data_IF_354829405009
#
_entry.id   IF_354829405009
#
_cell.length_a   1.000
_cell.length_b   1.000
_cell.length_c   1.000
_cell.angle_alpha   90.00
_cell.angle_beta   90.00
_cell.angle_gamma   90.00
#
_symmetry.space_group_name_H-M   'P 1'
#
loop_
_entity.id
_entity.type
_entity.pdbx_description
1 polymer ?
#
# COMPACT_ATOMS: atom_id res chain seq x y z
N UNK A 1 -7.08 -29.96 -13.96
CA UNK A 1 -8.39 -30.37 -12.97
C UNK A 1 -8.24 -30.62 -11.58
N UNK A 2 -7.58 -30.89 -10.64
CA UNK A 2 -7.43 -30.23 -9.65
C UNK A 2 -7.58 -29.06 -9.12
N UNK A 3 -6.78 -28.08 -9.53
CA UNK A 3 -6.45 -26.57 -8.93
C UNK A 3 -7.72 -25.95 -8.73
N UNK A 4 -9.07 -26.08 -10.60
CA UNK A 4 -10.06 -26.08 -10.90
C UNK A 4 -11.06 -26.32 -10.19
N UNK A 5 -10.93 -28.00 -9.79
CA UNK A 5 -12.38 -28.67 -8.88
C UNK A 5 -11.82 -27.39 -7.48
N UNK A 6 -11.15 -27.26 -7.11
CA UNK A 6 -10.35 -26.69 -5.41
C UNK A 6 -11.21 -25.19 -5.66
N UNK A 7 -11.19 -24.27 -6.75
CA UNK A 7 -11.13 -23.00 -6.58
C UNK A 7 -12.97 -23.15 -7.45
N UNK A 8 -13.87 -23.84 -8.09
CA UNK A 8 -14.84 -23.90 -7.82
C UNK A 8 -15.46 -24.34 -6.68
N UNK A 9 -15.00 -25.72 -5.86
CA UNK A 9 -15.54 -25.87 -4.44
C UNK A 9 -15.54 -24.59 -3.49
N UNK A 10 -14.68 -23.66 -3.84
CA UNK A 10 -14.63 -22.17 -2.77
C UNK A 10 -15.62 -21.63 -3.40
N UNK A 11 -16.07 -21.51 -4.63
CA UNK A 11 -16.99 -20.87 -5.25
C UNK A 11 -16.22 -19.34 -5.74
N UNK A 12 -15.16 -19.41 -6.08
CA UNK A 12 -14.10 -18.54 -6.88
C UNK A 12 -14.45 -18.88 -8.07
N UNK A 13 -14.60 -19.52 -8.78
CA UNK A 13 -15.24 -19.66 -10.32
C UNK A 13 -16.05 -20.80 -10.34
N UNK A 14 -16.84 -20.42 -11.40
CA UNK A 14 -18.02 -20.99 -12.30
C UNK A 14 -18.04 -21.58 -13.67
N UNK A 15 -18.89 -22.65 -13.99
CA UNK A 15 -18.53 -22.88 -15.19
C UNK A 15 -19.29 -21.79 -16.09
N UNK A 16 -19.15 -21.49 -17.53
CA UNK A 16 -19.53 -20.82 -18.41
C UNK A 16 -21.15 -21.34 -18.81
N UNK A 17 -21.23 -22.54 -18.47
CA UNK A 17 -22.20 -23.15 -18.69
C UNK A 17 -22.65 -24.14 -17.49
N UNK A 18 -23.90 -24.73 -16.94
CA UNK A 18 -23.89 -26.16 -15.84
C UNK A 18 -23.06 -27.08 -16.54
N UNK A 19 -22.82 -26.81 -17.66
CA UNK A 19 -22.13 -28.37 -18.01
C UNK A 19 -20.91 -28.57 -18.67
N UNK A 20 -20.18 -26.89 -18.91
CA UNK A 20 -19.07 -26.22 -19.53
C UNK A 20 -18.17 -25.43 -18.25
N UNK A 21 -17.08 -26.07 -18.41
CA UNK A 21 -16.30 -24.98 -17.93
C UNK A 21 -15.37 -24.12 -18.51
N UNK A 22 -15.24 -23.92 -20.02
CA UNK A 22 -14.66 -23.52 -20.59
C UNK A 22 -13.31 -23.33 -20.48
N UNK A 23 -12.05 -23.82 -20.26
CA UNK A 23 -10.58 -23.59 -19.67
C UNK A 23 -9.87 -23.28 -20.60
N UNK A 24 -10.47 -23.62 -22.11
CA UNK A 24 -9.19 -22.68 -22.84
C UNK A 24 -10.08 -21.26 -23.41
N UNK A 25 -11.13 -20.95 -22.90
CA UNK A 25 -11.44 -19.76 -23.66
C UNK A 25 -10.64 -18.13 -23.23
N UNK A 26 -10.38 -17.61 -23.74
CA UNK A 26 -9.82 -16.11 -22.21
C UNK A 26 -10.83 -15.70 -21.47
N UNK A 27 -10.42 -15.64 -20.23
CA UNK A 27 -11.03 -14.89 -19.35
C UNK A 27 -11.44 -13.50 -19.82
N UNK A 28 -12.62 -13.44 -19.83
CA UNK A 28 -12.94 -11.38 -19.75
C UNK A 28 -12.72 -10.25 -18.44
N UNK A 29 -12.53 -9.43 -18.87
CA UNK A 29 -12.21 -8.47 -17.52
C UNK A 29 -13.03 -8.87 -16.44
N UNK A 30 -14.69 -8.57 -16.62
CA UNK A 30 -15.79 -8.76 -15.47
C UNK A 30 -15.43 -10.07 -14.79
N UNK A 31 -14.99 -11.43 -15.86
CA UNK A 31 -14.84 -12.68 -15.13
C UNK A 31 -14.16 -12.38 -14.09
N UNK A 32 -12.41 -12.26 -14.14
CA UNK A 32 -11.97 -12.12 -13.60
C UNK A 32 -12.19 -11.10 -12.34
N UNK A 33 -13.04 -9.88 -12.56
CA UNK A 33 -13.29 -9.31 -11.09
C UNK A 33 -14.43 -10.11 -10.19
N UNK A 34 -15.23 -10.84 -11.06
CA UNK A 34 -15.59 -11.70 -10.22
C UNK A 34 -14.90 -12.87 -9.84
N UNK A 35 -13.77 -13.21 -10.21
CA UNK A 35 -13.14 -14.07 -9.55
C UNK A 35 -12.36 -13.82 -7.91
N UNK A 36 -12.07 -12.86 -8.09
CA UNK A 36 -11.14 -12.03 -6.99
C UNK A 36 -11.53 -11.73 -6.27
N UNK A 37 -13.21 -10.73 -6.53
CA UNK A 37 -13.89 -10.72 -5.34
C UNK A 37 -14.55 -12.20 -4.43
N UNK A 38 -14.84 -13.22 -5.14
CA UNK A 38 -15.46 -13.68 -4.27
C UNK A 38 -13.95 -14.92 -3.86
N UNK A 39 -13.11 -14.92 -4.37
CA UNK A 39 -11.48 -15.70 -3.87
C UNK A 39 -11.32 -14.22 -2.57
N UNK A 40 -11.45 -13.21 -2.49
CA UNK A 40 -11.12 -12.53 -1.57
C UNK A 40 -12.02 -12.51 -0.42
N UNK A 41 -13.54 -12.51 -0.46
CA UNK A 41 -14.77 -13.48 0.85
C UNK A 41 -14.32 -14.69 1.23
N UNK A 42 -12.91 -15.45 0.89
CA UNK A 42 -12.49 -16.74 1.33
C UNK A 42 -11.15 -16.87 2.46
N UNK A 43 -10.21 -15.20 2.08
CA UNK A 43 -9.41 -15.02 2.54
C UNK A 43 -9.49 -14.06 4.02
N UNK A 44 -8.49 -14.19 4.79
CA UNK A 44 -8.87 -13.34 6.01
C UNK A 44 -8.13 -12.06 5.53
N UNK A 45 -8.72 -10.89 5.86
CA UNK A 45 -7.76 -9.91 5.41
C UNK A 45 -6.08 -9.50 6.12
N UNK A 46 -5.28 -8.87 5.85
CA UNK A 46 -4.15 -8.85 6.32
C UNK A 46 -4.32 -7.51 6.84
N UNK A 47 -2.70 -7.39 7.40
CA UNK A 47 -2.83 -5.33 7.70
C UNK A 47 -2.66 -4.72 7.02
N UNK A 48 -3.74 -3.81 6.72
CA UNK A 48 -4.35 -2.51 5.59
C UNK A 48 -4.75 -3.12 4.60
N UNK A 49 -5.89 -4.07 5.10
CA UNK A 49 -6.72 -5.02 3.86
C UNK A 49 -8.06 -4.39 4.72
N UNK A 50 -8.86 -4.53 3.78
CA UNK A 50 -10.26 -3.79 4.31
C UNK A 50 -11.45 -5.03 4.80
N UNK A 51 -11.80 -5.56 5.74
CA UNK A 51 -13.03 -5.86 5.93
C UNK A 51 -13.96 -5.25 6.18
N UNK A 52 -15.28 -5.02 5.97
CA UNK A 52 -16.37 -4.49 6.16
C UNK A 52 -18.01 -5.40 6.49
N UNK A 53 -18.56 -4.36 7.04
CA UNK A 53 -19.66 -5.09 7.56
C UNK A 53 -20.61 -5.61 6.32
N UNK A 54 -21.18 -7.20 6.00
CA UNK A 54 -21.51 -7.70 4.72
C UNK A 54 -23.27 -7.95 5.11
N UNK A 55 -23.61 -7.29 4.37
CA UNK A 55 -25.34 -7.36 4.44
C UNK A 55 -25.83 -8.19 4.12
N UNK A 56 -25.28 -8.86 3.13
CA UNK A 56 -25.84 -10.42 2.68
C UNK A 56 -25.86 -11.74 3.60
N UNK A 57 -24.80 -11.52 4.57
CA UNK A 57 -24.71 -12.78 5.55
C UNK A 57 -25.10 -12.12 7.07
N UNK A 58 -25.81 -10.87 6.87
CA UNK A 58 -26.14 -10.38 8.11
C UNK A 58 -25.11 -10.03 9.56
N UNK A 59 -23.69 -9.50 8.93
CA UNK A 59 -22.65 -9.39 9.95
C UNK A 59 -22.23 -7.97 10.05
N UNK A 60 -22.14 -7.59 11.45
CA UNK A 60 -21.43 -6.39 11.73
C UNK A 60 -20.31 -6.48 11.32
N UNK A 61 -19.38 -5.12 10.96
CA UNK A 61 -18.50 -4.65 10.68
C UNK A 61 -16.87 -5.79 11.28
N UNK A 62 -17.19 -5.52 13.03
CA UNK A 62 -16.00 -5.92 13.51
C UNK A 62 -16.13 -8.09 14.03
N UNK A 63 -17.15 -8.19 13.11
CA UNK A 63 -17.64 -10.03 13.24
C UNK A 63 -16.67 -10.18 11.50
N UNK A 64 -16.84 -9.62 10.80
CA UNK A 64 -16.16 -10.04 9.05
C UNK A 64 -14.60 -9.80 9.34
N UNK A 65 -14.34 -10.87 9.37
CA UNK A 65 -12.65 -11.37 9.14
C UNK A 65 -12.19 -11.45 7.86
N UNK A 66 -12.85 -11.74 6.47
CA UNK A 66 -12.07 -11.86 5.40
C UNK A 66 -12.34 -10.64 4.46
N UNK A 67 -11.57 -10.37 3.20
CA UNK A 67 -11.34 -9.04 2.39
C UNK A 67 -12.54 -9.07 1.44
N UNK A 68 -13.27 -8.31 2.03
CA UNK A 68 -14.93 -7.06 0.93
C UNK A 68 -14.84 -5.86 0.99
N UNK A 69 -15.15 -4.90 0.59
CA UNK A 69 -15.80 -3.78 1.13
C UNK A 69 -17.29 -3.92 0.05
N UNK A 70 -18.56 -3.56 0.81
CA UNK A 70 -19.79 -3.54 0.57
C UNK A 70 -20.03 -2.31 -0.19
N UNK A 71 -20.28 -2.41 -0.95
CA UNK A 71 -20.57 -0.55 -2.37
C UNK A 71 -22.17 -0.94 -2.37
N UNK A 72 -23.02 -1.99 -1.89
CA UNK A 72 -24.49 -2.01 -1.48
C UNK A 72 -25.03 -1.10 -0.16
N UNK A 73 -26.52 -1.26 -0.67
CA UNK A 73 -27.41 -0.66 0.39
C UNK A 73 -27.80 -1.10 1.69
N UNK A 74 -26.56 -1.70 2.13
CA UNK A 74 -26.94 -2.78 3.43
C UNK A 74 -25.49 -2.15 4.30
N UNK A 75 -24.65 -1.53 4.27
CA UNK A 75 -23.82 -1.26 5.33
C UNK A 75 -24.71 -1.03 6.71
N UNK A 76 -24.16 -1.36 7.81
CA UNK A 76 -25.14 -1.27 8.93
C UNK A 76 -24.64 0.49 9.58
N UNK A 77 -25.34 1.89 8.77
CA UNK A 77 -24.94 2.91 9.49
C UNK A 77 -23.83 3.77 8.92
N UNK A 78 -22.84 3.22 8.75
CA UNK A 78 -20.99 3.95 8.81
C UNK A 78 -20.64 3.80 7.81
N UNK A 79 -20.68 2.44 6.50
CA UNK A 79 -19.88 2.92 5.55
C UNK A 79 -20.31 3.05 4.36
N UNK A 80 -19.85 4.11 3.41
CA UNK A 80 -20.19 5.18 2.23
C UNK A 80 -18.82 3.62 1.46
N UNK A 81 -19.00 3.04 0.88
CA UNK A 81 -18.07 3.33 -0.62
C UNK A 81 -18.60 4.85 -1.30
N UNK A 82 -17.64 5.55 -1.26
CA UNK A 82 -18.24 6.81 -1.47
C UNK A 82 -18.77 7.12 -2.88
N UNK A 83 -19.24 6.12 -4.10
CA UNK A 83 -19.84 6.01 -5.18
C UNK A 83 -18.58 6.33 -5.64
N UNK A 84 -17.56 6.36 -5.84
CA UNK A 84 -16.46 6.87 -6.43
C UNK A 84 -15.24 5.75 -7.01
N UNK A 85 -16.24 5.13 -8.09
CA UNK A 85 -15.88 4.74 -8.95
C UNK A 85 -15.79 5.36 -10.63
N UNK A 86 -14.49 5.11 -11.03
CA UNK A 86 -14.93 6.54 -12.32
C UNK A 86 -14.96 5.78 -13.20
N UNK A 87 -15.46 4.72 -13.30
CA UNK A 87 -16.34 3.79 -14.83
C UNK A 87 -17.77 4.27 -15.06
N UNK A 88 -17.42 4.72 -16.62
CA UNK A 88 -18.58 4.84 -17.59
C UNK A 88 -19.40 3.74 -17.54
N UNK A 89 -18.55 2.87 -17.84
CA UNK A 89 -19.35 1.47 -19.05
C UNK A 89 -19.29 0.51 -18.30
N UNK A 90 -19.53 0.14 -16.47
CA UNK A 90 -19.78 -0.64 -15.55
C UNK A 90 -21.36 -0.75 -15.36
N UNK A 91 -22.02 -0.13 -15.37
CA UNK A 91 -23.48 0.21 -15.10
C UNK A 91 -24.67 0.40 -16.30
N UNK A 92 -23.70 0.10 -17.50
CA UNK A 92 -24.80 -0.64 -18.94
C UNK A 92 -25.31 -1.81 -18.80
N UNK A 93 -26.15 -2.00 -19.07
CA UNK A 93 -26.91 -3.80 -19.13
C UNK A 93 -25.95 -4.67 -20.26
N UNK A 94 -24.89 -4.46 -20.51
CA UNK A 94 -24.00 -5.36 -20.83
C UNK A 94 -23.38 -6.18 -20.02
N UNK A 95 -22.77 -5.80 -18.72
CA UNK A 95 -22.51 -6.47 -17.54
C UNK A 95 -23.06 -6.93 -16.64
N UNK A 96 -23.04 -7.93 -15.90
CA UNK A 96 -23.96 -8.28 -15.58
C UNK A 96 -23.84 -7.70 -14.13
N UNK A 97 -25.59 -7.73 -12.80
CA UNK A 97 -25.36 -6.77 -11.70
C UNK A 97 -24.42 -7.32 -11.15
N UNK A 98 -23.84 -8.84 -10.57
CA UNK A 98 -22.89 -9.26 -9.49
C UNK A 98 -21.67 -8.78 -10.49
N UNK A 99 -21.05 -8.38 -12.02
CA UNK A 99 -19.99 -8.09 -12.09
C UNK A 99 -19.94 -6.68 -11.79
N UNK A 100 -20.89 -5.97 -12.17
CA UNK A 100 -20.97 -4.45 -12.08
C UNK A 100 -20.89 -4.05 -10.44
N UNK A 101 -21.00 -4.52 -9.25
CA UNK A 101 -20.46 -4.87 -7.85
C UNK A 101 -19.18 -5.08 -7.65
N UNK A 102 -19.07 -5.99 -8.21
CA UNK A 102 -17.38 -6.86 -8.01
C UNK A 102 -16.56 -5.32 -8.57
N UNK A 103 -16.92 -5.27 -9.84
CA UNK A 103 -15.76 -3.92 -10.08
C UNK A 103 -15.87 -2.72 -9.23
N UNK A 104 -16.95 -2.36 -9.05
CA UNK A 104 -17.40 -1.00 -7.98
C UNK A 104 -16.07 -1.76 -6.55
N UNK A 105 -16.21 -2.51 -5.96
CA UNK A 105 -15.73 -2.68 -4.66
C UNK A 105 -14.59 -2.91 -5.14
N UNK A 106 -14.25 -4.11 -6.14
CA UNK A 106 -12.28 -3.68 -6.51
C UNK A 106 -11.53 -2.39 -6.76
N UNK A 107 -12.62 -1.69 -7.54
CA UNK A 107 -12.32 -0.57 -6.87
C UNK A 107 -11.69 0.63 -6.20
N UNK A 108 -12.58 0.55 -5.49
CA UNK A 108 -12.44 1.15 -3.91
C UNK A 108 -11.29 0.79 -3.39
N UNK A 109 -11.36 -0.63 -3.06
CA UNK A 109 -9.71 -1.22 -2.57
C UNK A 109 -8.73 -0.78 -3.34
N UNK A 110 -8.64 -0.36 -4.32
CA UNK A 110 -7.20 -0.17 -5.62
C UNK A 110 -6.92 -1.19 -6.41
N UNK A 111 -7.76 -2.31 -6.28
CA UNK A 111 -7.89 -3.53 -7.37
C UNK A 111 -8.25 -3.29 -8.81
N UNK A 112 -7.80 -2.48 -9.45
CA UNK A 112 -7.58 -2.27 -10.70
C UNK A 112 -6.29 -1.91 -11.42
N UNK A 113 -6.27 -2.22 -13.26
CA UNK A 113 -5.08 -1.81 -14.06
C UNK A 113 -5.51 -0.54 -14.65
N UNK A 114 -6.66 0.50 -14.51
CA UNK A 114 -6.87 1.73 -15.24
C UNK A 114 -6.70 1.52 -16.58
N UNK A 115 -7.49 1.00 -17.41
CA UNK A 115 -7.42 0.93 -18.70
C UNK A 115 -7.31 1.95 -19.67
N UNK A 116 -8.07 2.84 -18.83
CA UNK A 116 -8.62 4.23 -19.14
C UNK A 116 -8.57 4.69 -17.74
N UNK A 117 -8.28 6.31 -17.84
CA UNK A 117 -9.30 6.81 -16.65
C UNK A 117 -10.64 6.74 -16.11
N UNK A 118 -11.71 6.28 -17.16
CA UNK A 118 -12.88 6.07 -16.90
C UNK A 118 -13.69 4.97 -17.78
N UNK A 119 -13.08 4.27 -18.05
CA UNK A 119 -13.17 2.92 -19.03
C UNK A 119 -12.88 1.52 -18.19
N UNK A 120 -13.73 0.76 -18.12
CA UNK A 120 -12.92 -0.61 -17.74
C UNK A 120 -13.20 -1.82 -18.46
N UNK A 121 -13.41 -1.72 -19.87
CA UNK A 121 -14.24 -2.81 -20.77
C UNK A 121 -14.20 -3.79 -20.27
N UNK A 122 -15.41 -4.33 -19.72
CA UNK A 122 -15.53 -5.17 -19.14
C UNK A 122 -15.91 -6.17 -19.71
N UNK A 123 -16.26 -6.60 -21.04
CA UNK A 123 -16.02 -7.59 -21.81
C UNK A 123 -15.02 -8.09 -22.82
N UNK A 124 -13.91 -7.37 -22.61
CA UNK A 124 -12.92 -7.48 -23.28
C UNK A 124 -11.88 -8.60 -22.71
N UNK A 125 -11.11 -9.28 -23.29
CA UNK A 125 -10.25 -9.95 -22.67
C UNK A 125 -9.00 -9.79 -22.24
N UNK A 126 -9.01 -10.18 -20.72
CA UNK A 126 -7.74 -9.49 -20.21
C UNK A 126 -6.16 -10.50 -20.24
N UNK A 127 -5.86 -9.27 -20.33
CA UNK A 127 -4.21 -9.28 -20.24
C UNK A 127 -3.38 -9.78 -19.30
N UNK A 128 -2.32 -10.41 -19.67
CA UNK A 128 -1.80 -11.68 -18.09
C UNK A 128 -1.22 -9.97 -17.54
N UNK A 129 -0.20 -9.24 -18.08
CA UNK A 129 -0.20 -7.98 -17.19
C UNK A 129 -1.33 -7.42 -15.84
N UNK A 130 -2.36 -7.32 -17.27
CA UNK A 130 -3.52 -6.62 -15.99
C UNK A 130 -3.75 -8.07 -14.97
N UNK A 131 -4.05 -9.12 -15.44
CA UNK A 131 -3.86 -10.13 -14.29
C UNK A 131 -3.16 -10.22 -13.18
N UNK A 132 -2.05 -9.93 -13.76
CA UNK A 132 -0.86 -9.58 -12.29
C UNK A 132 -0.91 -8.69 -11.38
N UNK A 133 -1.43 -7.45 -12.05
CA UNK A 133 -1.74 -6.44 -11.52
C UNK A 133 -2.96 -6.33 -10.53
N UNK A 134 -4.00 -7.10 -11.38
CA UNK A 134 -4.98 -7.25 -10.14
C UNK A 134 -4.95 -8.10 -8.93
N UNK A 135 -4.15 -9.19 -9.24
CA UNK A 135 -3.27 -10.05 -8.11
C UNK A 135 -2.36 -9.47 -6.94
N UNK A 136 -1.09 -8.54 -7.73
CA UNK A 136 -0.51 -7.98 -6.88
C UNK A 136 -1.43 -7.13 -5.78
N UNK A 137 -2.10 -6.43 -6.06
CA UNK A 137 -3.37 -5.10 -5.40
C UNK A 137 -3.85 -6.24 -4.39
N UNK A 138 -4.33 -7.45 -4.81
CA UNK A 138 -5.81 -8.08 -3.89
C UNK A 138 -4.60 -9.01 -3.10
N UNK A 139 -3.60 -9.04 -3.30
CA UNK A 139 -2.72 -10.24 -2.65
C UNK A 139 -2.30 -8.90 -1.25
N UNK A 140 -2.18 -7.98 -1.56
CA UNK A 140 -2.53 -6.46 -0.37
C UNK A 140 -2.99 -6.48 0.44
N UNK A 141 -4.49 -6.40 0.45
CA UNK A 141 -5.03 -6.71 1.31
C UNK A 141 -5.25 -8.05 1.98
N UNK A 142 -4.50 -9.07 1.64
CA UNK A 142 -4.08 -10.67 2.39
C UNK A 142 -3.01 -10.52 3.53
N UNK A 143 -2.97 -11.91 4.55
CA UNK A 143 -2.22 -11.87 4.74
C UNK A 143 -0.47 -12.82 3.61
N UNK A 144 -1.16 -13.02 2.62
CA UNK A 144 0.02 -13.88 1.98
C UNK A 144 1.07 -12.64 1.47
N UNK A 145 2.00 -13.43 1.91
CA UNK A 145 3.56 -12.74 1.79
C UNK A 145 4.37 -13.76 1.06
N UNK A 146 5.58 -13.39 0.35
CA UNK A 146 6.32 -14.08 0.29
C UNK A 146 7.41 -14.65 1.45
N UNK A 147 8.24 -15.76 0.90
CA UNK A 147 8.85 -16.27 1.59
C UNK A 147 9.66 -15.29 2.50
N UNK A 148 10.06 -15.56 3.80
CA UNK A 148 11.00 -14.53 4.78
C UNK A 148 10.75 -13.26 5.42
N UNK A 149 11.31 -12.82 6.03
CA UNK A 149 11.06 -11.43 6.79
C UNK A 149 10.41 -10.38 5.66
N UNK A 150 9.38 -9.79 5.72
CA UNK A 150 9.51 -8.33 5.39
C UNK A 150 8.93 -7.32 5.99
N UNK A 151 9.05 -6.38 5.04
CA UNK A 151 8.69 -5.25 6.07
C UNK A 151 8.40 -4.08 4.75
N UNK A 152 7.24 -3.29 5.16
CA UNK A 152 6.37 -2.46 4.61
C UNK A 152 6.03 -0.73 5.38
N UNK A 153 5.84 -0.01 4.56
CA UNK A 153 5.75 1.03 5.03
C UNK A 153 4.43 1.40 3.61
N UNK A 154 3.32 2.07 4.32
CA UNK A 154 2.21 2.33 3.91
C UNK A 154 2.66 3.94 3.23
N UNK A 155 2.05 4.22 2.17
CA UNK A 155 2.07 5.09 1.28
C UNK A 155 1.52 6.24 2.04
N UNK A 156 2.08 7.33 1.76
CA UNK A 156 1.68 7.93 2.76
C UNK A 156 0.84 9.44 1.79
N UNK A 157 -0.14 9.82 3.19
CA UNK A 157 -1.49 10.82 1.74
C UNK A 157 -1.15 12.03 1.18
N UNK A 158 0.10 12.26 1.78
CA UNK A 158 0.49 14.00 1.91
C UNK A 158 1.98 14.09 1.27
N UNK A 159 2.03 15.75 0.75
CA UNK A 159 3.63 16.34 0.49
C UNK A 159 4.04 16.60 2.22
N UNK A 160 5.41 16.18 2.16
CA UNK A 160 5.87 17.31 3.29
C UNK A 160 6.15 16.02 4.24
N UNK A 161 6.17 16.20 5.58
CA UNK A 161 6.16 15.39 6.61
C UNK A 161 4.80 14.24 6.89
N UNK A 162 5.95 12.78 6.29
CA UNK A 162 5.37 11.83 6.24
C UNK A 162 5.32 10.67 7.09
N UNK A 163 3.68 10.25 8.05
CA UNK A 163 3.55 9.39 8.79
C UNK A 163 3.36 8.00 8.03
N UNK A 164 4.10 7.00 7.80
CA UNK A 164 3.50 5.91 7.10
C UNK A 164 3.32 4.63 8.26
N UNK A 165 2.59 3.64 8.80
CA UNK A 165 2.16 2.45 9.28
C UNK A 165 3.00 1.59 8.47
N UNK A 166 3.64 1.36 9.53
CA UNK A 166 4.90 -0.17 9.50
C UNK A 166 3.71 -1.15 9.71
N UNK A 167 4.05 -2.01 8.87
CA UNK A 167 3.76 -3.50 9.01
C UNK A 167 5.23 -4.56 8.63
N UNK A 168 5.03 -6.16 9.50
CA UNK A 168 6.33 -6.91 9.64
C UNK A 168 5.57 -7.90 9.22
N UNK A 169 6.02 -8.98 8.20
CA UNK A 169 5.47 -10.36 8.13
C UNK A 169 6.59 -10.99 7.99
N UNK A 170 6.05 -12.40 8.91
CA UNK A 170 7.25 -13.63 8.56
C UNK A 170 6.77 -15.28 7.72
N UNK A 171 6.95 -15.79 6.74
CA UNK A 171 6.70 -16.71 6.61
C UNK A 171 7.70 -17.70 6.00
N UNK A 172 7.33 -18.72 6.06
CA UNK A 172 8.54 -20.13 5.38
C UNK A 172 8.50 -20.14 3.91
N UNK A 173 8.51 -21.16 3.36
CA UNK A 173 9.18 -21.48 2.36
C UNK A 173 7.59 -21.88 1.93
N UNK A 174 6.78 -22.55 2.38
CA UNK A 174 5.58 -22.58 1.86
C UNK A 174 4.55 -21.36 2.09
N UNK A 175 5.20 -20.78 2.09
CA UNK A 175 4.08 -19.41 2.65
C UNK A 175 3.15 -19.32 3.90
N UNK A 176 3.56 -20.37 4.79
CA UNK A 176 2.61 -20.24 6.15
C UNK A 176 3.29 -19.37 6.71
N UNK A 177 2.45 -18.52 7.72
CA UNK A 177 3.17 -17.90 9.09
C UNK A 177 3.87 -19.09 9.82
N UNK A 178 5.12 -17.76 10.24
CA UNK A 178 5.93 -18.10 11.53
C UNK A 178 5.46 -17.36 12.70
N UNK A 179 4.88 -17.85 13.44
CA UNK A 179 4.28 -17.89 14.48
C UNK A 179 5.38 -17.46 15.91
N UNK A 180 5.59 -16.20 16.56
CA UNK A 180 5.59 -15.83 18.17
C UNK A 180 7.70 -15.88 17.29
N UNK A 181 7.90 -15.45 16.63
CA UNK A 181 9.29 -15.02 16.09
C UNK A 181 9.44 -13.94 16.48
N UNK A 182 10.74 -13.48 17.20
CA UNK A 182 10.86 -12.11 18.05
C UNK A 182 11.36 -11.46 16.92
N UNK A 183 11.17 -10.18 16.64
CA UNK A 183 11.41 -9.08 15.50
C UNK A 183 12.43 -7.79 15.99
N UNK A 184 13.11 -7.53 15.93
CA UNK A 184 14.26 -6.60 16.33
C UNK A 184 14.30 -5.46 15.45
N UNK A 185 13.67 -4.16 15.65
CA UNK A 185 13.24 -3.06 14.58
C UNK A 185 13.96 -2.06 15.07
N UNK A 186 14.72 -1.30 14.19
CA UNK A 186 15.65 0.18 14.59
C UNK A 186 15.63 0.87 13.05
N UNK A 187 15.75 2.14 12.98
CA UNK A 187 16.00 2.58 12.00
C UNK A 187 16.79 4.15 11.71
N UNK A 188 17.52 4.25 10.94
CA UNK A 188 18.88 5.00 10.57
C UNK A 188 17.91 6.69 9.57
N UNK A 189 18.46 7.38 9.94
CA UNK A 189 17.84 8.67 9.07
C UNK A 189 19.10 8.94 8.65
N UNK A 190 18.51 9.14 7.02
CA UNK A 190 19.70 9.97 6.22
C UNK A 190 20.20 11.17 6.68
N UNK A 191 21.71 11.34 7.23
CA UNK A 191 22.05 12.54 7.52
C UNK A 191 22.78 13.30 6.33
N UNK A 192 22.45 13.05 4.93
CA UNK A 192 22.71 13.75 3.88
C UNK A 192 23.93 14.26 3.04
N UNK A 193 24.80 12.88 3.34
CA UNK A 193 26.02 12.60 2.69
C UNK A 193 27.54 13.10 3.46
N UNK A 194 27.50 13.52 4.93
CA UNK A 194 28.30 13.07 5.83
C UNK A 194 29.22 11.81 5.98
N UNK A 195 30.21 11.45 5.51
CA UNK A 195 30.87 10.45 5.55
C UNK A 195 31.00 9.87 7.19
N UNK A 196 30.67 8.36 7.53
CA UNK A 196 30.80 7.59 8.71
C UNK A 196 29.15 7.85 9.42
N UNK A 197 29.02 8.44 8.83
CA UNK A 197 27.20 8.81 9.24
C UNK A 197 26.15 7.43 9.15
N UNK A 198 26.77 6.60 8.92
CA UNK A 198 26.17 5.45 8.24
C UNK A 198 25.44 4.19 9.20
N UNK A 199 24.35 3.50 9.32
CA UNK A 199 24.03 2.28 10.27
C UNK A 199 24.76 1.42 10.29
N UNK A 200 25.94 1.75 9.75
CA UNK A 200 26.61 0.25 10.32
C UNK A 200 28.42 0.52 10.66
N UNK A 201 28.85 0.08 11.21
CA UNK A 201 30.18 0.19 11.08
C UNK A 201 31.08 -0.42 10.22
N UNK A 202 32.62 0.03 10.56
CA UNK A 202 33.60 -1.03 9.23
C UNK A 202 33.64 -2.65 9.38
N UNK A 203 33.18 -3.35 10.33
CA UNK A 203 32.91 -4.23 11.17
C UNK A 203 31.46 -4.69 11.12
N UNK A 204 30.79 -4.43 9.94
CA UNK A 204 28.93 -4.87 10.07
C UNK A 204 28.41 -4.57 11.26
N UNK A 205 28.90 -4.48 12.31
CA UNK A 205 28.24 -3.89 13.48
C UNK A 205 27.17 -2.62 13.90
N UNK A 206 26.28 -2.85 14.37
CA UNK A 206 25.13 -1.51 13.99
C UNK A 206 26.07 -0.33 14.86
N UNK A 207 25.99 1.39 14.42
CA UNK A 207 26.35 1.85 14.41
C UNK A 207 25.47 2.87 15.47
N UNK A 208 25.50 2.69 16.68
CA UNK A 208 24.71 3.10 17.82
C UNK A 208 24.71 4.90 17.69
N UNK A 209 25.23 5.35 17.14
CA UNK A 209 25.61 6.61 17.36
C UNK A 209 24.59 7.63 16.11
N UNK A 210 23.79 6.40 14.90
CA UNK A 210 23.30 7.05 14.08
C UNK A 210 22.06 6.30 13.60
N UNK A 211 21.89 4.82 14.58
CA UNK A 211 20.43 4.24 14.62
C UNK A 211 19.81 4.81 15.68
N UNK A 212 18.22 4.02 15.39
CA UNK A 212 17.49 4.59 16.54
C UNK A 212 16.74 3.08 16.70
N UNK A 213 16.29 2.89 17.75
CA UNK A 213 15.64 1.74 18.31
C UNK A 213 13.91 2.29 17.85
N UNK A 214 13.69 1.22 16.95
CA UNK A 214 12.01 1.53 16.48
C UNK A 214 10.99 1.58 18.55
N UNK A 215 9.70 2.10 18.55
CA UNK A 215 8.93 2.50 19.42
C UNK A 215 8.49 1.26 20.09
N UNK A 216 8.58 0.05 18.89
CA UNK A 216 8.03 -1.24 19.85
C UNK A 216 8.93 -2.20 19.98
N UNK A 217 10.73 -1.86 19.45
CA UNK A 217 11.77 -2.51 20.27
C UNK A 217 12.54 -1.69 20.91
N UNK A 218 13.21 -2.85 21.98
CA UNK A 218 13.60 -2.36 23.09
C UNK A 218 15.04 -2.03 23.27
N UNK A 219 15.94 -3.08 22.34
CA UNK A 219 17.49 -2.66 22.43
C UNK A 219 17.72 -2.58 20.84
N UNK A 220 18.07 -1.17 20.17
CA UNK A 220 18.27 -1.47 18.89
C UNK A 220 19.84 -2.67 18.70
N UNK A 221 19.66 -3.90 17.48
CA UNK A 221 20.81 -4.83 16.93
C UNK A 221 20.51 -5.75 18.04
N UNK A 222 20.17 -6.24 18.80
CA UNK A 222 19.72 -7.01 19.75
C UNK A 222 18.29 -8.15 19.95
N UNK A 223 18.49 -9.15 19.47
CA UNK A 223 16.71 -9.67 20.38
C UNK A 223 17.08 -10.37 21.20
N UNK A 224 16.10 -9.08 22.03
CA UNK A 224 15.49 -9.69 23.52
C UNK A 224 14.20 -10.28 23.52
N UNK A 225 13.65 -10.54 24.73
CA UNK A 225 12.77 -11.21 25.32
C UNK A 225 11.68 -10.28 25.14
N UNK A 226 12.06 -8.18 25.18
CA UNK A 226 10.76 -7.48 25.60
C UNK A 226 10.48 -7.25 24.02
N UNK A 227 11.41 -7.91 23.06
CA UNK A 227 10.74 -7.62 21.56
C UNK A 227 9.60 -8.04 20.90
N UNK A 228 8.98 -7.40 19.72
CA UNK A 228 7.81 -7.84 19.29
C UNK A 228 7.81 -8.89 19.13
N UNK A 229 6.29 -10.36 18.80
CA UNK A 229 6.29 -11.45 18.33
C UNK A 229 5.53 -11.60 17.50
N UNK A 230 5.71 -12.11 16.26
CA UNK A 230 4.54 -12.25 15.45
C UNK A 230 3.52 -13.16 15.81
N UNK A 231 2.60 -12.91 15.27
CA UNK A 231 1.07 -13.13 16.02
C UNK A 231 0.81 -14.29 15.19
N UNK A 232 -0.53 -15.21 15.73
CA UNK A 232 -0.60 -16.45 14.50
C UNK A 232 -0.90 -16.25 13.48
N UNK A 233 -1.28 -14.66 12.61
CA UNK A 233 -0.87 -14.97 11.11
C UNK A 233 0.09 -14.27 10.54
N UNK A 234 1.49 -14.63 11.22
CA UNK A 234 2.79 -14.48 11.36
C UNK A 234 3.01 -12.98 11.06
N UNK A 235 2.21 -11.96 11.66
CA UNK A 235 2.69 -10.50 11.11
C UNK A 235 2.85 -9.38 12.85
N UNK A 236 3.34 -8.28 12.68
CA UNK A 236 3.57 -7.89 13.40
C UNK A 236 3.33 -6.00 13.26
N UNK A 237 2.51 -5.39 14.11
CA UNK A 237 1.82 -3.71 13.73
C UNK A 237 2.94 -3.25 14.36
N UNK A 238 4.23 -2.65 13.95
CA UNK A 238 5.25 -1.80 14.89
C UNK A 238 4.84 -0.03 14.97
N UNK A 239 5.27 0.62 15.68
CA UNK A 239 4.73 2.08 15.77
C UNK A 239 5.28 2.60 14.37
N UNK A 240 4.36 3.70 13.90
CA UNK A 240 4.12 3.96 12.57
C UNK A 240 5.83 4.66 12.43
N UNK A 241 6.27 4.54 11.39
CA UNK A 241 7.65 5.18 10.98
C UNK A 241 7.20 7.14 10.46
N UNK A 242 8.25 7.31 10.74
CA UNK A 242 7.67 8.66 10.14
C UNK A 242 9.22 9.50 9.85
N UNK A 243 9.45 10.34 8.75
CA UNK A 243 10.09 10.85 8.33
C UNK A 243 9.88 12.54 8.11
N UNK A 244 10.62 13.26 8.78
CA UNK A 244 10.35 14.71 8.75
C UNK A 244 10.88 15.63 7.25
N UNK A 245 10.14 16.38 6.67
CA UNK A 245 10.72 16.87 5.91
C UNK A 245 11.84 18.07 6.11
N UNK A 246 13.03 17.82 5.05
CA UNK A 246 14.04 19.13 5.86
C UNK A 246 14.21 19.95 4.59
N UNK A 247 14.70 21.14 4.66
CA UNK A 247 15.22 22.80 4.35
C UNK A 247 15.60 22.68 2.82
N UNK A 248 16.03 21.50 2.61
CA UNK A 248 17.09 21.12 1.56
C UNK A 248 16.12 20.12 0.77
N UNK A 249 16.31 20.06 -0.76
CA UNK A 249 16.05 19.56 -1.77
C UNK A 249 15.93 17.82 -2.28
N UNK A 250 17.10 17.47 -0.94
CA UNK A 250 17.00 15.87 -0.53
C UNK A 250 16.08 15.28 0.31
N UNK A 251 15.79 14.60 -0.03
CA UNK A 251 14.99 13.88 0.93
C UNK A 251 15.92 13.15 2.16
N UNK A 252 15.29 13.77 3.39
CA UNK A 252 15.69 12.90 4.37
C UNK A 252 14.80 11.89 5.29
N UNK A 253 15.50 10.86 3.98
CA UNK A 253 14.42 9.36 4.48
C UNK A 253 14.92 9.00 5.37
N UNK A 254 14.07 7.78 6.19
CA UNK A 254 14.26 6.83 7.52
C UNK A 254 14.46 5.49 7.12
N UNK A 255 15.37 4.93 6.81
CA UNK A 255 15.39 3.37 6.21
C UNK A 255 15.11 2.48 7.74
N UNK A 256 13.95 1.81 7.68
CA UNK A 256 13.62 1.06 8.70
C UNK A 256 14.19 -0.01 8.33
N UNK A 257 14.74 -0.51 9.33
CA UNK A 257 15.38 -2.18 9.37
C UNK A 257 14.32 -2.96 10.26
N UNK A 258 14.21 -4.56 9.85
CA UNK A 258 13.70 -5.81 10.93
C UNK A 258 14.53 -6.56 10.28
N UNK A 259 14.64 -7.70 11.56
CA UNK A 259 15.49 -8.68 11.47
C UNK A 259 14.93 -9.42 12.55
N UNK A 260 15.32 -10.74 12.50
CA UNK A 260 14.99 -11.77 13.46
C UNK A 260 15.93 -13.02 13.32
N UNK A 261 16.47 -13.25 15.02
CA UNK A 261 17.09 -14.67 15.01
C UNK A 261 16.29 -15.21 16.33
N UNK A 262 17.62 -16.49 16.85
CA UNK A 262 17.13 -16.68 18.17
C UNK A 262 17.51 -15.60 19.41
N UNK A 263 16.63 -15.45 20.29
CA UNK A 263 16.86 -14.93 21.26
C UNK A 263 18.19 -14.52 22.17
N UNK A 264 18.92 -13.20 22.37
CA UNK A 264 20.00 -13.11 22.64
C UNK A 264 21.07 -12.75 21.84
N UNK A 265 20.65 -12.66 20.42
CA UNK A 265 21.80 -12.51 19.68
C UNK A 265 21.70 -11.16 19.13
N UNK A 266 22.98 -10.66 18.39
CA UNK A 266 23.30 -9.81 17.98
C UNK A 266 23.33 -9.47 16.44
N UNK A 267 23.04 -8.11 16.07
CA UNK A 267 22.96 -7.91 14.76
C UNK A 267 24.35 -7.53 14.39
N UNK A 268 24.91 -8.04 13.07
CA UNK A 268 25.56 -7.74 12.40
C UNK A 268 25.42 -8.13 10.72
N UNK A 269 25.53 -6.57 10.59
CA UNK A 269 25.27 -6.62 8.58
C UNK A 269 25.66 -7.45 7.88
N UNK A 270 27.47 -7.78 7.92
CA UNK A 270 27.82 -8.97 7.34
C UNK A 270 27.40 -10.35 7.15
N UNK A 271 26.88 -10.71 8.27
CA UNK A 271 26.15 -12.35 8.14
C UNK A 271 25.02 -12.45 8.22
N UNK A 272 23.81 -10.68 8.86
CA UNK A 272 22.52 -10.97 9.03
C UNK A 272 21.87 -9.78 7.99
N UNK A 273 22.84 -9.19 7.72
CA UNK A 273 22.07 -7.87 6.77
C UNK A 273 21.61 -8.17 5.37
N UNK A 274 21.54 -9.85 5.10
CA UNK A 274 20.26 -10.22 4.10
C UNK A 274 19.56 -11.48 3.63
N UNK A 275 19.34 -12.27 3.41
CA UNK A 275 18.68 -13.04 2.85
C UNK A 275 16.98 -13.25 3.88
N UNK A 276 16.08 -14.14 4.28
CA UNK A 276 15.11 -14.80 4.77
C UNK A 276 14.50 -13.76 6.30
N UNK A 277 15.66 -13.44 6.69
CA UNK A 277 15.77 -12.93 7.87
C UNK A 277 16.02 -11.84 8.56
N UNK A 278 15.96 -10.79 7.24
CA UNK A 278 16.34 -9.52 7.49
C UNK A 278 15.29 -8.82 6.00
N UNK A 279 14.97 -7.78 6.87
CA UNK A 279 14.24 -6.55 5.80
C UNK A 279 14.36 -5.16 6.07
N UNK A 280 14.19 -4.36 5.38
CA UNK A 280 14.48 -2.90 4.95
C UNK A 280 13.31 -2.21 4.01
N UNK A 281 12.48 -1.23 4.80
CA UNK A 281 11.87 0.19 3.98
C UNK A 281 12.43 1.45 4.31
N UNK A 282 12.81 2.40 3.21
CA UNK A 282 12.71 3.25 3.39
C UNK A 282 11.70 4.16 3.09
N UNK A 283 11.39 4.94 4.65
CA UNK A 283 10.00 6.17 4.45
C UNK A 283 10.47 6.87 4.07
N UNK A 284 10.47 8.24 3.25
CA UNK A 284 10.57 9.06 2.60
C UNK A 284 9.77 10.26 2.66
N UNK A 285 10.53 11.48 3.05
CA UNK A 285 9.41 12.73 3.35
C UNK A 285 9.84 13.95 1.80
N UNK A 286 8.65 14.40 1.39
CA UNK A 286 9.15 15.27 0.43
C UNK A 286 9.67 16.30 0.82
N UNK A 287 10.73 17.10 0.20
CA UNK A 287 11.55 17.84 0.82
C UNK A 287 10.69 19.61 1.27
N UNK A 288 10.85 20.50 2.15
CA UNK A 288 9.83 21.61 2.32
C UNK A 288 9.96 22.44 1.17
N UNK A 289 8.51 23.07 0.64
CA UNK A 289 8.53 24.33 0.02
C UNK A 289 8.96 25.47 0.64
N UNK A 290 10.24 26.17 0.42
CA UNK A 290 10.84 27.30 1.52
C UNK A 290 10.05 28.38 1.02
N UNK A 291 9.39 28.38 -0.58
CA UNK A 291 9.41 29.58 -1.26
C UNK A 291 8.37 29.42 -3.12
N UNK A 292 7.79 30.58 -2.80
CA UNK A 292 6.61 30.27 -3.87
C UNK A 292 6.75 31.13 -4.47
N UNK A 293 6.67 31.11 -6.10
CA UNK A 293 7.33 32.31 -7.03
C UNK A 293 5.91 32.17 -7.56
N UNK A 294 5.48 33.22 -8.08
CA UNK A 294 4.28 33.73 -9.08
C UNK A 294 4.78 34.34 -10.10
N UNK A 295 4.35 33.63 -11.58
CA UNK A 295 4.22 34.84 -12.54
C UNK A 295 2.49 34.99 -13.02
N UNK A 296 2.78 36.19 -13.52
CA UNK A 296 1.24 36.29 -14.01
C UNK A 296 1.53 36.70 -15.62
N UNK A 297 0.16 36.84 -16.50
CA UNK A 297 0.65 37.13 -17.79
C UNK A 297 -0.01 38.68 -18.47
N UNK A 298 -0.63 39.28 -17.43
CA UNK A 298 -1.29 39.95 -17.48
C UNK A 298 -0.10 41.31 -17.94
N UNK A 299 -0.55 42.01 -18.89
CA UNK A 299 0.46 43.16 -20.17
C UNK A 299 0.95 44.52 -19.21
N UNK A 300 2.34 44.85 -19.49
CA UNK A 300 2.90 45.64 -18.77
C UNK A 300 2.69 46.68 -18.74
N UNK A 301 1.22 47.43 -18.79
CA UNK A 301 0.57 48.79 -18.63
C UNK A 301 -0.34 48.85 -16.95
N UNK A 302 -0.24 47.40 -16.51
CA UNK A 302 -0.88 47.39 -14.59
C UNK A 302 -0.02 48.41 -13.69
N UNK A 303 -1.12 49.55 -13.48
CA UNK A 303 -0.16 49.97 -13.02
C UNK A 303 0.49 49.77 -11.33
N UNK A 304 2.03 49.72 -11.17
CA UNK A 304 2.44 49.56 -10.03
C UNK A 304 2.51 49.96 -8.80
N UNK A 305 1.48 50.15 -8.37
CA UNK A 305 1.64 50.39 -6.47
C UNK A 305 1.44 49.57 -5.51
N UNK A 306 2.39 49.43 -5.54
CA UNK A 306 2.28 47.63 -3.96
C UNK A 306 1.12 46.67 -4.68
N UNK A 307 1.71 45.60 -4.95
CA UNK A 307 1.13 44.14 -5.27
C UNK A 307 -0.18 43.93 -5.83
N UNK A 308 -1.07 45.20 -6.56
CA UNK A 308 -2.35 45.02 -7.24
C UNK A 308 -2.02 45.03 -8.78
N UNK A 309 -2.36 44.39 -9.70
CA UNK A 309 -2.76 44.51 -10.86
C UNK A 309 -4.15 44.16 -11.18
N UNK A 310 -3.93 45.78 -11.86
CA UNK A 310 -5.70 46.19 -12.55
C UNK A 310 -5.58 45.35 -13.92
N UNK A 311 -6.51 44.68 -14.30
CA UNK A 311 -7.00 43.81 -15.50
C UNK A 311 -8.53 44.75 -16.01
N UNK A 312 -8.47 44.37 -17.78
CA UNK A 312 -9.80 45.08 -18.01
C UNK A 312 -10.97 43.64 -17.83
N UNK A 313 -12.05 44.20 -17.24
CA UNK A 313 -13.33 43.46 -17.25
C UNK A 313 -13.40 42.60 -18.52
N UNK A 314 -13.54 41.20 -18.17
CA UNK A 314 -13.58 40.48 -19.03
C UNK A 314 -12.49 40.05 -19.71
N UNK A 315 -11.34 40.45 -19.44
CA UNK A 315 -9.41 39.64 -19.75
C UNK A 315 -9.77 38.35 -18.94
N UNK A 316 -8.98 37.29 -19.46
CA UNK A 316 -8.39 36.24 -19.13
C UNK A 316 -6.99 36.35 -18.43
N UNK A 317 -6.35 36.13 -17.38
CA UNK A 317 -5.08 36.03 -17.03
C UNK A 317 -4.54 35.13 -16.46
N UNK A 318 -4.00 34.58 -16.72
CA UNK A 318 -3.28 33.41 -16.23
C UNK A 318 -2.00 33.13 -15.31
N UNK A 319 -2.40 33.19 -13.94
CA UNK A 319 -1.20 32.98 -12.71
C UNK A 319 -0.73 31.71 -12.82
N UNK A 320 0.49 31.55 -13.04
CA UNK A 320 1.59 30.28 -12.72
C UNK A 320 2.15 30.54 -11.65
N UNK A 321 2.26 29.66 -10.81
CA UNK A 321 2.67 29.37 -9.49
C UNK A 321 3.76 28.70 -9.60
N UNK A 322 5.23 28.23 -9.13
CA UNK A 322 5.70 27.23 -8.51
C UNK A 322 6.40 27.13 -7.16
N UNK A 323 6.17 26.03 -6.52
CA UNK A 323 7.38 26.15 -5.43
C UNK A 323 8.64 25.83 -5.57
N UNK A 324 10.00 26.18 -4.70
CA UNK A 324 11.12 26.28 -4.97
C UNK A 324 11.59 25.63 -3.81
N UNK A 325 12.58 24.57 -3.27
CA UNK A 325 13.29 24.24 -2.68
C UNK A 325 14.13 25.60 -2.32
N UNK A 326 14.10 26.62 -1.27
CA UNK A 326 14.55 27.64 -1.23
C UNK A 326 16.21 27.27 -1.01
N UNK A 327 16.99 28.39 -2.18
CA UNK A 327 18.19 28.45 -2.07
C UNK A 327 18.66 29.37 -0.79
N UNK A 328 19.31 29.15 0.20
CA UNK A 328 20.57 29.80 0.39
C UNK A 328 21.78 30.24 -0.66
#
# INVERSE_FOLDING_TARGET
>A
QTAINQIKQLGVTVGKTATTFATDDNVSREEMALFIERWLETVAAGPGGTSEADADVALADTSVTYVNNDCGSGASTMMTCSGLYNYSDIDSGSVTVEGSLAIKELFTMGIHDGVSATTFSPSSDMTRAAMATFMTAALAHTNLRPEGLHVQAASPSAVGNNSSTLHVSYRDASFDPIVAAPIDMFYWTDTLGNEGQGPWTSTGLCNASYITAEASSLTECYIDTADPKTDDSGNIAPANASATAVSYLYAGGQTHYAWTDAVATTFDNDTKGSGNKFASVVVSSSPAADELSCSHDAGVNALVSTAVHTTHFGAVTTVTCQFYSGAT
#
